data_IF_128876940506
#
_entry.id   IF_128876940506
#
_cell.length_a   1.000
_cell.length_b   1.000
_cell.length_c   1.000
_cell.angle_alpha   90.00
_cell.angle_beta   90.00
_cell.angle_gamma   90.00
#
_symmetry.space_group_name_H-M   'P 1'
#
loop_
_entity.id
_entity.type
_entity.pdbx_description
1 polymer ?
#
# COMPACT_ATOMS: atom_id res chain seq x y z
N UNK A 1 16.09 10.06 3.14
CA UNK A 1 16.33 9.21 2.26
C UNK A 1 14.90 8.63 1.82
N UNK A 2 14.25 7.89 0.79
CA UNK A 2 13.20 7.16 0.75
C UNK A 2 13.09 5.82 0.74
N UNK A 3 12.26 5.37 1.69
CA UNK A 3 11.90 4.15 1.92
C UNK A 3 11.00 3.58 1.31
N UNK A 4 11.14 2.64 0.40
CA UNK A 4 9.98 2.20 -0.44
C UNK A 4 9.47 1.40 -0.29
N UNK A 5 9.25 0.71 1.48
CA UNK A 5 8.83 -0.58 1.73
C UNK A 5 8.61 -0.29 3.56
N UNK A 6 7.49 0.30 3.99
CA UNK A 6 7.03 0.56 5.12
C UNK A 6 5.19 -0.27 5.46
N UNK A 7 5.22 -0.58 6.30
CA UNK A 7 3.74 -0.66 6.67
C UNK A 7 3.42 -0.32 8.22
N UNK A 8 2.71 1.35 7.78
CA UNK A 8 2.20 2.22 8.99
C UNK A 8 1.10 1.55 9.67
N UNK A 9 0.23 0.50 9.10
CA UNK A 9 -1.33 -0.03 9.80
C UNK A 9 -2.21 1.04 9.56
N UNK A 10 -2.31 2.01 9.15
CA UNK A 10 -3.60 2.61 8.95
C UNK A 10 -3.63 2.95 7.67
N UNK A 11 -4.98 2.99 7.60
CA UNK A 11 -5.97 2.34 8.52
C UNK A 11 -6.35 1.63 9.05
N UNK A 12 -7.16 0.79 9.91
CA UNK A 12 -7.55 -0.38 10.52
C UNK A 12 -6.88 -0.77 11.60
N UNK A 13 -5.60 -0.52 11.95
CA UNK A 13 -4.80 -0.84 13.51
C UNK A 13 -3.73 0.53 13.30
N UNK A 14 -4.12 1.70 14.15
CA UNK A 14 -3.58 2.66 14.11
C UNK A 14 -2.75 2.60 15.49
N UNK A 15 -2.92 1.99 16.60
CA UNK A 15 -2.82 1.58 17.78
C UNK A 15 -1.27 0.26 17.30
N UNK A 16 -1.21 0.40 16.39
CA UNK A 16 0.15 -0.61 16.18
C UNK A 16 0.92 -0.03 15.54
N UNK A 17 0.62 1.59 14.89
CA UNK A 17 1.29 1.91 14.02
C UNK A 17 0.05 2.83 13.27
N UNK A 18 0.51 4.53 13.09
CA UNK A 18 -0.17 5.16 12.44
C UNK A 18 0.92 6.25 11.57
N UNK A 19 -0.26 6.65 10.68
CA UNK A 19 0.76 7.56 9.96
C UNK A 19 1.33 8.71 11.00
N UNK A 20 0.25 9.50 12.19
CA UNK A 20 1.27 10.03 12.38
C UNK A 20 2.73 9.74 13.32
N UNK A 21 2.53 8.44 14.08
CA UNK A 21 3.47 7.69 14.97
C UNK A 21 4.75 7.74 13.99
N UNK A 22 4.47 6.78 12.68
CA UNK A 22 5.34 6.07 12.26
C UNK A 22 6.17 6.87 10.94
N UNK A 23 5.42 8.33 10.47
CA UNK A 23 6.32 9.42 9.72
C UNK A 23 7.12 9.66 10.55
N UNK A 24 6.65 10.57 11.70
CA UNK A 24 7.70 11.17 13.00
C UNK A 24 8.58 10.63 12.63
N UNK A 25 8.47 8.70 13.51
CA UNK A 25 9.96 8.07 13.54
C UNK A 25 10.95 8.25 12.67
N UNK A 26 10.21 7.78 11.36
CA UNK A 26 10.81 7.80 10.35
C UNK A 26 11.68 9.08 9.94
N UNK A 27 11.21 10.57 10.04
CA UNK A 27 11.80 11.70 9.92
C UNK A 27 12.86 12.25 11.56
N UNK A 28 12.85 11.68 12.09
CA UNK A 28 13.60 11.50 13.19
C UNK A 28 14.99 10.59 12.83
N UNK A 29 14.59 9.10 11.97
CA UNK A 29 15.74 8.78 11.64
C UNK A 29 16.32 9.16 10.30
N UNK A 30 15.90 10.14 9.74
CA UNK A 30 15.90 10.83 8.14
C UNK A 30 15.80 10.67 7.04
N UNK A 31 14.34 9.45 7.47
CA UNK A 31 13.75 9.36 5.90
C UNK A 31 12.82 10.64 5.91
N UNK A 32 12.61 10.95 4.72
CA UNK A 32 11.70 12.26 4.51
C UNK A 32 10.42 11.44 3.09
N UNK A 33 10.84 10.69 2.91
CA UNK A 33 9.66 9.97 2.05
C UNK A 33 9.74 8.64 2.31
N UNK A 34 7.97 8.25 2.03
CA UNK A 34 7.93 6.35 2.35
C UNK A 34 6.73 6.12 1.18
N UNK A 35 6.89 5.10 1.08
CA UNK A 35 5.98 3.87 0.27
C UNK A 35 5.34 3.04 1.06
N UNK A 36 4.00 3.32 1.58
CA UNK A 36 3.69 2.22 2.25
C UNK A 36 2.39 1.08 1.77
N UNK A 37 2.52 0.00 2.44
CA UNK A 37 2.20 -1.50 1.30
C UNK A 37 0.63 -1.42 1.67
N UNK A 38 -0.04 -1.70 0.98
CA UNK A 38 -1.51 -2.40 0.76
C UNK A 38 -2.15 -3.31 1.58
N UNK A 39 -1.14 -3.79 2.58
CA UNK A 39 -2.02 -4.88 3.48
C UNK A 39 -2.48 -3.93 4.71
N UNK A 40 -3.10 -3.27 4.96
CA UNK A 40 -3.97 -2.30 5.89
C UNK A 40 -5.55 -3.22 5.90
N UNK A 41 -6.44 -2.19 6.88
CA UNK A 41 -7.93 -2.51 7.42
C UNK A 41 -8.75 -1.60 6.33
N UNK A 42 -8.92 -1.34 5.26
CA UNK A 42 -9.53 -2.10 4.53
C UNK A 42 -7.65 -2.41 3.71
N UNK A 43 -7.59 -3.42 3.03
CA UNK A 43 -6.64 -3.39 1.88
C UNK A 43 -6.73 -2.20 0.87
N UNK A 44 -5.47 -1.76 0.28
CA UNK A 44 -5.58 -0.95 -0.74
C UNK A 44 -5.73 -1.84 -2.46
N UNK A 45 -6.82 -2.09 -2.27
CA UNK A 45 -7.16 -3.25 -3.48
C UNK A 45 -8.06 -2.42 -4.34
N UNK A 46 -8.64 -1.27 -4.27
CA UNK A 46 -9.51 -0.66 -5.19
C UNK A 46 -9.12 0.88 -4.82
N UNK A 47 -9.65 2.09 -5.87
CA UNK A 47 -9.72 3.21 -5.52
C UNK A 47 -9.98 4.29 -4.97
N UNK A 48 -11.16 3.66 -3.95
CA UNK A 48 -11.72 3.94 -2.91
C UNK A 48 -10.73 3.63 -1.68
N UNK A 49 -10.11 2.94 -1.46
CA UNK A 49 -9.02 2.36 -0.03
C UNK A 49 -7.94 3.14 -0.73
N UNK A 50 -7.29 3.43 -1.63
CA UNK A 50 -6.25 4.09 -2.37
C UNK A 50 -6.49 6.06 -1.88
N UNK A 51 -7.78 6.93 -2.65
CA UNK A 51 -7.77 7.91 -1.91
C UNK A 51 -8.35 7.94 -0.38
N UNK A 52 -8.65 7.07 0.35
CA UNK A 52 -9.23 7.23 1.51
C UNK A 52 -7.82 7.39 2.39
N UNK A 53 -6.67 6.55 2.08
CA UNK A 53 -5.44 5.90 2.74
C UNK A 53 -4.64 7.27 2.21
N UNK A 54 -5.21 7.76 0.83
CA UNK A 54 -4.39 9.10 0.87
C UNK A 54 -4.55 10.65 1.42
N UNK A 55 -6.25 10.41 2.13
CA UNK A 55 -6.78 11.17 2.80
C UNK A 55 -6.36 11.22 4.06
N UNK A 56 -6.45 10.20 4.59
CA UNK A 56 -5.43 10.34 6.23
C UNK A 56 -4.14 10.42 6.14
N UNK A 57 -3.49 9.98 5.61
CA UNK A 57 -1.60 10.63 5.53
C UNK A 57 -1.19 11.80 5.09
N UNK A 58 -2.56 12.44 3.86
CA UNK A 58 -2.58 13.75 3.74
C UNK A 58 -2.62 15.20 5.60
N UNK A 59 -3.52 14.18 6.16
CA UNK A 59 -4.17 14.99 7.31
C UNK A 59 -2.74 14.65 8.63
N UNK A 60 -2.23 13.66 8.63
CA UNK A 60 -1.60 13.27 9.71
C UNK A 60 -0.08 12.87 9.65
N UNK A 61 0.49 12.83 8.04
CA UNK A 61 1.49 12.36 7.58
C UNK A 61 2.79 13.84 8.09
N UNK A 62 3.86 13.60 8.37
CA UNK A 62 4.52 14.80 8.64
C UNK A 62 6.07 14.73 7.39
N UNK A 63 6.47 13.31 6.65
CA UNK A 63 7.36 12.83 5.85
C UNK A 63 6.35 12.83 4.68
N UNK A 64 7.01 12.80 3.28
CA UNK A 64 6.49 12.46 2.19
C UNK A 64 6.34 10.92 2.07
N UNK A 65 4.52 10.67 1.18
CA UNK A 65 4.09 9.74 1.54
C UNK A 65 3.52 9.64 -0.65
N UNK A 66 3.87 7.99 -0.52
CA UNK A 66 3.35 7.38 -1.77
C UNK A 66 2.85 6.23 -1.26
N UNK A 67 1.89 5.38 -2.19
CA UNK A 67 1.25 3.85 -1.55
C UNK A 67 1.76 2.87 -2.66
N UNK A 68 1.95 2.04 -2.50
CA UNK A 68 1.63 0.56 -3.43
C UNK A 68 0.07 0.26 -3.36
N UNK A 69 0.14 -1.05 -4.65
CA UNK A 69 -1.40 -0.71 -4.64
C UNK A 69 -1.45 -2.54 -4.81
N UNK A 70 -2.48 -2.65 -3.99
CA UNK A 70 -2.30 -4.20 -3.83
C UNK A 70 -2.93 -5.29 -4.91
N UNK A 71 -2.30 -6.36 -5.48
CA UNK A 71 -2.97 -7.30 -6.17
C UNK A 71 -4.30 -8.28 -5.31
N UNK A 72 -5.05 -8.60 -5.59
CA UNK A 72 -5.72 -10.16 -5.64
C UNK A 72 -6.22 -10.94 -6.86
N UNK A 73 -6.59 -11.98 -6.35
CA UNK A 73 -7.69 -12.57 -7.53
C UNK A 73 -8.93 -12.47 -8.24
N UNK A 74 -9.02 -10.60 -7.90
CA UNK A 74 -10.61 -10.50 -7.94
C UNK A 74 -10.48 -8.84 -8.87
N UNK A 75 -9.00 -7.93 -8.56
CA UNK A 75 -8.85 -6.50 -8.97
C UNK A 75 -7.93 -6.49 -10.39
N UNK A 76 -7.86 -7.33 -11.37
CA UNK A 76 -6.52 -7.38 -11.99
C UNK A 76 -7.53 -6.65 -13.39
N UNK A 77 -8.92 -6.75 -13.68
CA UNK A 77 -9.28 -4.78 -14.53
C UNK A 77 -9.12 -3.78 -13.80
N UNK A 78 -8.93 -3.76 -12.43
CA UNK A 78 -8.25 -2.56 -11.37
C UNK A 78 -7.19 -2.10 -11.98
N UNK A 79 -6.37 -3.22 -11.53
CA UNK A 79 -4.50 -3.14 -11.94
C UNK A 79 -4.32 -2.55 -13.10
N UNK A 80 -4.63 -3.23 -14.06
CA UNK A 80 -4.98 -3.22 -15.81
C UNK A 80 -5.36 -1.70 -16.13
N UNK A 81 -6.11 -1.39 -15.61
CA UNK A 81 -6.75 0.25 -16.31
C UNK A 81 -5.80 1.40 -14.80
N UNK A 82 -5.12 1.05 -13.89
CA UNK A 82 -4.64 1.86 -13.15
C UNK A 82 -3.70 2.82 -13.53
N UNK A 83 -3.93 4.22 -13.32
CA UNK A 83 -3.29 5.40 -13.51
C UNK A 83 -1.87 5.37 -12.86
N UNK A 84 -0.74 4.82 -12.88
CA UNK A 84 0.69 4.61 -12.85
C UNK A 84 1.05 6.08 -12.07
N UNK A 85 0.40 7.15 -12.07
CA UNK A 85 0.80 8.19 -11.45
C UNK A 85 0.25 7.87 -10.10
N UNK A 86 -0.80 7.91 -9.85
CA UNK A 86 -1.59 7.66 -8.78
C UNK A 86 -0.84 6.43 -7.39
N UNK A 87 0.29 5.44 -7.89
CA UNK A 87 0.98 4.70 -6.93
C UNK A 87 1.92 4.37 -7.13
N UNK A 88 2.99 4.59 -6.11
CA UNK A 88 4.23 4.23 -5.96
C UNK A 88 4.59 2.78 -6.90
N UNK A 89 3.73 2.02 -6.72
CA UNK A 89 4.11 0.37 -7.41
C UNK A 89 2.90 -0.42 -7.38
N UNK A 90 2.85 -1.45 -8.00
CA UNK A 90 1.66 -3.03 -8.00
C UNK A 90 2.38 -3.69 -7.06
N UNK A 91 2.21 -3.90 -5.75
CA UNK A 91 2.39 -4.90 -4.52
C UNK A 91 1.41 -6.09 -4.99
N UNK A 92 2.42 -7.51 -5.27
CA UNK A 92 1.77 -8.74 -5.16
C UNK A 92 2.57 -9.66 -3.87
N UNK A 93 1.30 -10.54 -3.04
CA UNK A 93 1.74 -10.51 -2.28
C UNK A 93 2.02 -12.69 -2.78
N UNK A 94 2.89 -13.26 -3.33
CA UNK A 94 3.38 -14.64 -3.49
C UNK A 94 3.23 -16.04 -2.48
N UNK A 95 3.37 -15.21 -1.16
CA UNK A 95 3.66 -16.31 -0.22
C UNK A 95 3.60 -15.42 1.14
N UNK A 96 3.16 -16.04 2.36
CA UNK A 96 2.68 -15.26 3.44
C UNK A 96 2.09 -14.03 3.43
N UNK A 97 0.46 -14.36 3.24
CA UNK A 97 -0.19 -13.36 3.42
C UNK A 97 -1.51 -13.23 4.25
N UNK A 98 -1.85 -12.35 4.67
CA UNK A 98 -3.43 -12.33 5.25
C UNK A 98 -4.70 -11.89 4.10
N UNK A 99 -6.09 -12.75 4.93
CA UNK A 99 -6.72 -12.47 3.81
C UNK A 99 -6.72 -12.87 2.37
N UNK A 100 -7.61 -12.63 1.19
CA UNK A 100 -7.94 -12.41 -0.13
C UNK A 100 -6.26 -11.74 -0.72
N UNK A 101 -5.35 -11.55 -0.22
CA UNK A 101 -4.57 -10.64 -0.98
C UNK A 101 -3.24 -11.84 -1.30
N UNK A 102 -3.47 -13.29 -0.90
CA UNK A 102 -2.56 -13.97 -1.69
C UNK A 102 -2.66 -14.61 -2.79
N UNK A 103 -1.89 -14.20 -3.79
CA UNK A 103 -2.11 -14.88 -5.55
C UNK A 103 -0.58 -15.52 -5.37
N UNK A 104 -1.43 -16.82 -5.60
CA UNK A 104 -0.25 -18.18 -5.91
C UNK A 104 -0.89 -18.66 -7.13
N UNK A 105 -1.73 -19.05 -7.70
CA UNK A 105 -2.89 -18.96 -8.82
C UNK A 105 -1.53 -19.11 -9.73
N UNK A 106 -0.89 -19.62 -10.62
CA UNK A 106 -0.21 -19.45 -11.94
C UNK A 106 -0.73 -18.11 -13.26
N UNK A 107 -2.18 -19.13 -13.15
CA UNK A 107 -3.35 -18.64 -14.13
C UNK A 107 -3.58 -16.87 -13.98
N UNK A 108 -3.45 -16.67 -12.55
CA UNK A 108 -3.56 -15.26 -12.20
C UNK A 108 -2.26 -14.46 -12.29
N UNK A 109 -1.36 -14.92 -11.91
CA UNK A 109 0.62 -14.57 -12.43
C UNK A 109 0.70 -14.54 -13.21
N UNK A 110 0.19 -15.55 -14.68
CA UNK A 110 0.59 -15.25 -15.77
C UNK A 110 -0.14 -14.32 -16.14
N UNK A 111 -1.47 -13.75 -16.43
CA UNK A 111 -2.11 -12.86 -16.37
C UNK A 111 -1.71 -11.13 -16.24
N UNK A 112 -1.28 -11.46 -15.17
CA UNK A 112 -0.68 -10.23 -14.47
C UNK A 112 0.91 -9.57 -14.69
N UNK A 113 1.57 -10.60 -15.59
CA UNK A 113 2.95 -10.35 -15.97
C UNK A 113 2.78 -10.54 -17.60
N UNK A 114 1.78 -10.77 -17.85
CA UNK A 114 2.07 -10.71 -19.93
C UNK A 114 1.44 -9.31 -20.24
#
# INVERSE_FOLDING_TARGET
MIDDQVHFRDPGSPQKGSFTSESLAAAIGGITSFMDMPNTNPATLDLTALHDKKAIAAQHSIANYAFHFGVSAQNLDIVEALDPKLVSGVKVFMGASTGNMLVDDPKILERLFA
#
